data_IF_518392154226
#
_entry.id   IF_518392154226
#
_cell.length_a   1.000
_cell.length_b   1.000
_cell.length_c   1.000
_cell.angle_alpha   90.00
_cell.angle_beta   90.00
_cell.angle_gamma   90.00
#
_symmetry.space_group_name_H-M   'P 1'
#
loop_
_entity.id
_entity.type
_entity.pdbx_description
1 polymer ?
#
# COMPACT_ATOMS: atom_id res chain seq x y z
N UNK A 1 2.17 5.52 -10.25
CA UNK A 1 2.03 7.01 -9.84
C UNK A 1 0.86 8.08 -10.39
N UNK A 2 -0.26 8.72 -9.71
CA UNK A 2 -0.53 9.95 -10.48
C UNK A 2 0.73 10.71 -11.23
N UNK A 3 0.66 10.79 -12.56
CA UNK A 3 1.81 11.83 -13.33
C UNK A 3 1.64 12.89 -12.70
N UNK A 4 0.90 13.67 -11.88
CA UNK A 4 0.36 14.91 -11.79
C UNK A 4 -0.44 15.01 -10.58
N UNK A 5 -0.03 14.74 -9.03
CA UNK A 5 -0.51 15.23 -7.77
C UNK A 5 -1.25 16.23 -7.99
N UNK A 6 -0.64 17.32 -8.50
CA UNK A 6 -1.11 18.90 -8.59
C UNK A 6 -2.56 18.95 -9.20
N UNK A 7 -2.76 18.05 -10.26
CA UNK A 7 -3.50 17.67 -10.90
C UNK A 7 -5.50 17.40 -10.03
N UNK A 8 -4.95 16.23 -9.27
CA UNK A 8 -6.01 15.55 -8.43
C UNK A 8 -6.17 16.04 -6.77
N UNK A 9 -5.28 17.17 -6.18
CA UNK A 9 -5.15 17.70 -4.96
C UNK A 9 -6.37 19.05 -5.10
N UNK A 10 -5.93 19.94 -6.33
CA UNK A 10 -7.54 20.43 -6.10
C UNK A 10 -8.77 20.26 -6.14
N UNK A 11 -9.00 18.87 -6.58
CA UNK A 11 -10.04 18.18 -6.82
C UNK A 11 -10.48 17.65 -5.37
N UNK A 12 -9.80 17.51 -4.42
CA UNK A 12 -10.12 17.21 -2.87
C UNK A 12 -9.65 15.78 -2.66
N UNK A 13 -8.27 15.26 -3.67
CA UNK A 13 -7.79 14.12 -3.64
C UNK A 13 -6.55 14.27 -2.20
N UNK A 14 -6.76 13.52 -1.26
CA UNK A 14 -5.37 13.46 -0.53
C UNK A 14 -4.73 12.30 -0.64
N UNK A 15 -3.05 12.55 -0.13
CA UNK A 15 -2.82 11.09 0.24
C UNK A 15 -2.96 10.33 1.05
N UNK A 16 -3.13 9.61 0.56
CA UNK A 16 -3.75 8.30 1.88
C UNK A 16 -2.73 6.88 2.00
N UNK A 17 -1.91 6.76 1.09
CA UNK A 17 -0.46 5.79 1.05
C UNK A 17 0.52 6.16 0.80
N UNK A 18 1.70 5.93 1.31
CA UNK A 18 3.25 6.31 1.17
C UNK A 18 3.92 4.69 1.27
N UNK A 19 4.96 4.92 0.61
CA UNK A 19 5.72 3.47 -0.38
C UNK A 19 7.42 3.67 0.59
N UNK A 20 7.72 2.97 0.83
CA UNK A 20 9.59 2.28 0.71
C UNK A 20 10.13 2.40 -0.65
N UNK A 21 10.55 3.12 -0.88
CA UNK A 21 11.26 2.41 -2.09
C UNK A 21 12.69 2.45 -1.53
N UNK A 22 13.34 1.35 -1.57
CA UNK A 22 14.71 0.38 -1.10
C UNK A 22 15.68 0.04 -2.63
N UNK A 23 16.80 0.08 -2.26
CA UNK A 23 17.81 -0.11 -3.28
C UNK A 23 18.76 -0.63 -2.50
N UNK A 24 19.27 -2.16 -3.09
CA UNK A 24 20.87 -2.20 -2.31
C UNK A 24 21.56 -3.20 -3.54
N UNK A 25 22.38 -3.23 -3.38
CA UNK A 25 23.32 -4.20 -4.00
C UNK A 25 23.22 -5.69 -4.31
N UNK A 26 22.85 -6.73 -5.34
CA UNK A 26 22.71 -7.68 -5.13
C UNK A 26 23.81 -8.62 -3.98
N UNK A 27 24.37 -8.67 -3.91
CA UNK A 27 25.12 -9.18 -2.91
C UNK A 27 24.80 -9.13 -1.36
N UNK A 28 24.20 -7.68 -1.09
CA UNK A 28 24.11 -6.92 0.33
C UNK A 28 22.23 -8.16 0.74
N UNK A 29 21.47 -8.32 -0.67
CA UNK A 29 20.69 -9.34 -0.08
C UNK A 29 20.71 -10.32 -0.23
N UNK A 30 22.00 -11.32 -0.47
CA UNK A 30 21.84 -12.54 0.20
C UNK A 30 22.53 -13.24 0.90
N UNK A 31 22.81 -11.69 2.28
CA UNK A 31 22.64 -12.20 3.48
C UNK A 31 21.71 -12.07 3.91
N UNK A 32 20.96 -11.33 3.70
CA UNK A 32 18.86 -11.35 4.32
C UNK A 32 18.17 -12.65 3.54
N UNK A 33 18.56 -13.32 2.45
CA UNK A 33 18.02 -13.80 1.55
C UNK A 33 18.21 -15.52 2.07
N UNK A 34 17.11 -16.61 1.92
CA UNK A 34 17.13 -17.81 2.10
C UNK A 34 16.40 -18.54 0.77
N UNK A 35 17.30 -19.41 0.15
CA UNK A 35 16.48 -19.84 -0.49
C UNK A 35 15.06 -20.82 -0.55
N UNK A 36 14.59 -20.52 -1.34
CA UNK A 36 12.69 -20.94 -1.93
C UNK A 36 13.21 -22.51 -2.05
N UNK A 37 12.80 -23.46 -1.53
CA UNK A 37 12.07 -24.35 -2.21
C UNK A 37 12.38 -25.12 -3.96
N UNK A 38 10.96 -23.88 -4.34
CA UNK A 38 11.60 -23.96 -5.82
C UNK A 38 11.22 -22.66 -6.09
N UNK A 39 11.38 -21.77 -7.28
CA UNK A 39 11.31 -21.05 -7.81
C UNK A 39 11.08 -20.77 -9.29
N UNK A 40 9.97 -20.15 -9.67
CA UNK A 40 9.33 -20.42 -11.31
C UNK A 40 9.46 -19.06 -11.70
N UNK A 41 9.34 -18.85 -13.26
CA UNK A 41 9.32 -17.66 -13.41
C UNK A 41 8.35 -18.02 -14.27
N UNK A 42 6.78 -17.09 -14.48
CA UNK A 42 5.39 -17.40 -14.80
C UNK A 42 5.57 -16.45 -16.62
N UNK A 43 5.20 -17.54 -17.67
CA UNK A 43 5.08 -17.21 -18.58
C UNK A 43 3.53 -16.93 -19.39
N UNK A 44 2.88 -17.47 -18.18
CA UNK A 44 1.40 -16.50 -19.00
C UNK A 44 0.49 -16.10 -18.02
N UNK A 45 -0.78 -16.00 -18.19
CA UNK A 45 -1.64 -15.53 -16.96
C UNK A 45 -2.82 -16.63 -16.33
N UNK A 46 -2.66 -17.74 -16.88
CA UNK A 46 -2.97 -19.19 -16.56
C UNK A 46 -2.73 -19.16 -14.57
N UNK A 47 -1.52 -19.02 -13.88
CA UNK A 47 -1.20 -18.97 -13.07
C UNK A 47 -1.85 -18.18 -11.79
N UNK A 48 -2.46 -16.86 -12.11
CA UNK A 48 -3.01 -15.77 -11.73
C UNK A 48 -3.41 -16.31 -9.99
N UNK A 49 -3.91 -17.58 -9.87
CA UNK A 49 -4.31 -17.82 -8.35
C UNK A 49 -3.11 -18.17 -7.60
N UNK A 50 -2.15 -19.01 -7.75
CA UNK A 50 -1.41 -18.24 -7.05
C UNK A 50 -0.28 -16.87 -6.38
N UNK A 51 -0.68 -16.05 -7.16
CA UNK A 51 -0.53 -14.37 -7.07
C UNK A 51 -1.25 -14.09 -6.08
N UNK A 52 -2.45 -14.51 -6.46
CA UNK A 52 -3.93 -14.15 -5.91
C UNK A 52 -3.88 -14.80 -4.57
N UNK A 53 -3.41 -15.74 -4.06
CA UNK A 53 -2.87 -16.32 -2.98
C UNK A 53 -2.32 -15.78 -2.31
N UNK A 54 -1.40 -15.31 -2.58
CA UNK A 54 0.12 -14.77 -2.13
C UNK A 54 -0.49 -12.92 -1.77
N UNK A 55 -1.43 -12.66 -2.14
CA UNK A 55 -1.76 -10.65 -2.73
C UNK A 55 -3.10 -11.01 -1.72
N UNK A 56 -3.73 -12.03 -1.22
CA UNK A 56 -4.53 -12.02 -0.17
C UNK A 56 -3.82 -12.04 1.14
N UNK A 57 -3.10 -12.78 1.38
CA UNK A 57 -2.74 -12.96 2.54
C UNK A 57 -1.37 -11.31 2.58
N UNK A 58 -1.06 -11.34 1.92
CA UNK A 58 -0.18 -9.99 2.17
C UNK A 58 -0.99 -8.71 2.62
N UNK A 59 -2.04 -8.33 1.66
CA UNK A 59 -3.16 -7.65 2.05
C UNK A 59 -4.16 -7.68 2.86
N UNK A 60 -4.17 -8.49 3.80
CA UNK A 60 -5.26 -9.13 4.40
C UNK A 60 -5.52 -8.24 5.64
N UNK A 61 -4.93 -7.64 6.12
CA UNK A 61 -4.47 -6.49 7.56
C UNK A 61 -4.44 -5.10 7.20
N UNK A 62 -4.31 -4.95 5.57
CA UNK A 62 -3.66 -3.66 5.04
C UNK A 62 -5.14 -2.87 4.37
N UNK A 63 -5.53 -1.62 4.77
CA UNK A 63 -6.80 -0.82 3.81
C UNK A 63 -6.26 -0.27 2.78
N UNK A 64 -6.99 -0.15 1.69
CA UNK A 64 -6.59 0.62 0.56
C UNK A 64 -6.06 0.07 -0.30
N UNK A 65 -6.24 -1.04 -0.43
CA UNK A 65 -5.26 -2.06 -1.41
C UNK A 65 -6.63 -2.43 -2.58
N UNK A 66 -5.40 -2.86 -3.87
CA UNK A 66 -6.65 -2.53 -5.19
C UNK A 66 -7.38 -3.92 -4.83
N UNK A 67 -8.53 -4.31 -4.83
CA UNK A 67 -9.37 -5.52 -5.18
C UNK A 67 -9.02 -5.87 -6.57
N UNK A 68 -8.89 -7.16 -6.73
CA UNK A 68 -8.29 -7.69 -7.86
C UNK A 68 -8.98 -9.51 -8.54
N UNK A 69 -9.96 -9.17 -8.91
CA UNK A 69 -10.44 -10.36 -9.33
C UNK A 69 -10.07 -11.02 -10.59
N UNK A 70 -10.47 -12.30 -11.25
CA UNK A 70 -9.52 -13.12 -12.06
C UNK A 70 -9.23 -12.47 -13.51
N UNK A 71 -10.36 -10.86 -13.82
CA UNK A 71 -9.53 -10.68 -14.93
C UNK A 71 -8.96 -9.45 -14.77
N UNK A 72 -9.24 -9.06 -13.49
CA UNK A 72 -7.95 -7.96 -13.21
C UNK A 72 -6.50 -8.69 -12.90
N UNK A 73 -6.10 -9.80 -12.28
CA UNK A 73 -4.89 -10.45 -12.57
C UNK A 73 -5.05 -10.39 -13.48
N UNK A 74 -5.29 -11.19 -14.51
CA UNK A 74 -4.97 -11.81 -16.00
C UNK A 74 -4.27 -10.12 -16.87
N UNK A 75 -5.25 -9.56 -16.93
CA UNK A 75 -4.80 -8.23 -17.57
C UNK A 75 -3.30 -7.95 -16.76
N UNK A 76 -3.22 -7.94 -15.55
CA UNK A 76 -2.18 -7.21 -14.73
C UNK A 76 -0.70 -7.97 -15.28
N UNK A 77 -1.28 -9.36 -15.75
CA UNK A 77 0.11 -10.29 -15.25
C UNK A 77 0.46 -9.82 -16.91
N UNK A 78 -0.82 -9.98 -17.76
CA UNK A 78 -0.42 -9.62 -19.13
C UNK A 78 0.74 -8.86 -19.55
N UNK A 79 0.36 -7.54 -18.88
CA UNK A 79 0.65 -6.56 -18.99
C UNK A 79 2.56 -6.05 -18.56
N UNK A 80 2.35 -6.79 -17.70
CA UNK A 80 3.72 -6.94 -17.22
C UNK A 80 4.76 -8.16 -17.51
N UNK A 81 3.82 -8.89 -18.84
CA UNK A 81 5.40 -10.03 -18.94
C UNK A 81 5.31 -8.80 -20.38
N UNK A 82 4.73 -8.45 -21.08
CA UNK A 82 5.15 -7.56 -21.97
C UNK A 82 6.11 -6.82 -22.31
N UNK A 83 6.56 -6.09 -20.93
CA UNK A 83 8.10 -5.37 -20.72
C UNK A 83 8.72 -5.66 -19.46
N UNK A 84 8.38 -6.91 -18.93
CA UNK A 84 9.31 -7.78 -18.08
C UNK A 84 8.95 -9.03 -17.09
N UNK A 85 9.24 -9.41 -16.16
CA UNK A 85 9.57 -10.94 -15.75
C UNK A 85 8.59 -10.92 -14.25
N UNK A 86 7.89 -12.10 -14.14
CA UNK A 86 7.47 -12.29 -13.16
C UNK A 86 8.19 -13.82 -12.36
N UNK A 87 8.73 -13.37 -11.36
CA UNK A 87 9.02 -15.03 -10.40
C UNK A 87 7.99 -14.64 -9.40
N UNK A 88 7.85 -16.48 -8.71
CA UNK A 88 6.70 -17.11 -7.85
C UNK A 88 7.85 -17.93 -6.93
N UNK A 89 8.15 -17.46 -5.67
CA UNK A 89 8.51 -18.57 -5.17
C UNK A 89 7.75 -19.68 -4.00
N UNK A 90 8.10 -20.73 -3.74
CA UNK A 90 7.16 -21.86 -3.51
C UNK A 90 8.26 -22.38 -1.85
N UNK A 91 7.05 -22.56 -0.87
CA UNK A 91 7.92 -23.44 0.44
C UNK A 91 7.07 -24.80 0.42
N UNK A 92 6.88 -25.44 1.43
CA UNK A 92 6.27 -27.03 1.53
C UNK A 92 4.80 -26.79 1.17
N UNK A 93 4.37 -25.54 1.94
CA UNK A 93 3.22 -25.39 1.52
C UNK A 93 3.00 -24.66 0.46
N UNK A 94 3.14 -24.33 -0.80
CA UNK A 94 3.01 -23.90 -1.75
C UNK A 94 3.53 -22.48 -2.21
N UNK A 95 2.24 -21.77 -2.83
CA UNK A 95 3.52 -20.48 -3.36
C UNK A 95 3.41 -19.64 -2.15
N UNK A 96 4.45 -18.90 -1.43
CA UNK A 96 4.74 -17.91 -0.70
C UNK A 96 5.14 -16.78 -0.62
N UNK A 97 5.42 -16.34 -2.04
CA UNK A 97 5.66 -15.11 -2.53
C UNK A 97 6.21 -14.68 -4.29
N UNK A 98 6.07 -13.44 -4.47
CA UNK A 98 6.25 -13.47 -5.98
C UNK A 98 6.68 -11.80 -6.27
N UNK A 99 7.47 -11.45 -7.28
CA UNK A 99 8.13 -10.32 -7.97
C UNK A 99 7.50 -9.95 -9.31
N UNK A 100 7.20 -8.96 -9.13
CA UNK A 100 7.20 -8.18 -10.78
C UNK A 100 8.17 -7.07 -10.69
N UNK A 101 9.23 -7.86 -11.83
CA UNK A 101 9.69 -7.03 -12.02
C UNK A 101 10.52 -6.58 -14.02
N UNK A 102 11.55 -5.99 -13.86
CA UNK A 102 12.06 -5.65 -15.19
C UNK A 102 13.98 -5.83 -15.35
N UNK A 103 14.44 -5.43 -15.53
CA UNK A 103 15.63 -5.30 -16.16
C UNK A 103 16.25 -4.16 -17.10
N UNK A 104 16.83 -3.18 -16.70
CA UNK A 104 17.40 -2.29 -17.30
C UNK A 104 18.17 -1.64 -16.84
N UNK A 105 19.06 -1.53 -17.50
CA UNK A 105 20.68 -0.36 -17.69
C UNK A 105 21.49 -1.14 -16.19
N UNK A 106 21.76 -2.59 -16.11
CA UNK A 106 22.54 -3.51 -15.18
C UNK A 106 21.25 -3.02 -13.60
N UNK A 107 19.49 -2.79 -13.82
CA UNK A 107 19.08 -2.27 -13.17
C UNK A 107 17.99 -3.52 -12.78
N UNK A 108 17.59 -4.22 -11.92
CA UNK A 108 16.24 -4.85 -11.40
C UNK A 108 15.72 -4.23 -10.47
N UNK A 109 14.33 -3.30 -11.30
CA UNK A 109 13.14 -2.96 -10.65
C UNK A 109 12.11 -3.81 -10.31
N UNK A 110 11.97 -3.84 -9.12
CA UNK A 110 10.59 -4.51 -8.58
C UNK A 110 9.58 -3.80 -8.46
N UNK A 111 8.50 -3.83 -9.02
CA UNK A 111 7.32 -2.97 -9.49
C UNK A 111 6.74 -3.40 -8.11
N UNK A 112 6.56 -4.32 -8.32
CA UNK A 112 5.60 -5.35 -6.99
C UNK A 112 6.14 -6.00 -6.26
N UNK A 113 6.13 -6.55 -5.10
CA UNK A 113 6.74 -7.41 -4.14
C UNK A 113 5.30 -7.96 -3.41
N UNK A 114 5.30 -8.83 -3.15
CA UNK A 114 4.15 -9.59 -1.91
C UNK A 114 4.71 -11.24 -1.67
N UNK A 115 4.42 -11.10 -0.17
CA UNK A 115 4.79 -12.81 0.45
C UNK A 115 3.63 -13.00 1.31
N UNK A 116 3.31 -14.49 1.61
CA UNK A 116 2.74 -14.58 2.79
C UNK A 116 3.51 -14.51 4.22
N UNK A 117 4.56 -14.77 4.28
CA UNK A 117 5.42 -14.71 5.77
C UNK A 117 6.92 -14.49 5.43
N UNK A 118 7.48 -14.13 6.40
CA UNK A 118 9.14 -14.22 6.22
C UNK A 118 9.57 -15.09 5.25
N UNK A 119 9.54 -15.97 5.39
CA UNK A 119 9.81 -17.25 4.66
C UNK A 119 9.96 -16.73 2.92
N UNK A 120 9.16 -16.28 2.28
CA UNK A 120 8.41 -16.09 1.82
C UNK A 120 9.43 -14.54 1.30
N UNK A 121 9.21 -13.62 1.95
CA UNK A 121 10.43 -12.59 1.61
C UNK A 121 11.55 -12.49 1.76
N UNK A 122 12.13 -13.74 2.64
CA UNK A 122 13.55 -14.20 2.47
C UNK A 122 13.76 -15.04 1.24
N UNK A 123 12.70 -15.91 0.42
CA UNK A 123 13.11 -16.10 -0.98
C UNK A 123 13.49 -15.06 -2.08
N UNK A 124 12.26 -14.46 -1.70
CA UNK A 124 12.20 -13.27 -3.01
C UNK A 124 13.93 -12.67 -2.77
N UNK A 125 14.32 -12.10 -1.41
CA UNK A 125 15.27 -11.41 -1.67
C UNK A 125 17.07 -12.40 -1.97
N UNK A 126 16.26 -14.04 -1.72
CA UNK A 126 17.29 -14.76 -2.24
C UNK A 126 17.42 -14.67 -3.82
N UNK A 127 16.56 -14.64 -4.40
CA UNK A 127 15.96 -14.50 -5.74
C UNK A 127 16.94 -13.63 -6.51
N UNK A 128 16.50 -11.85 -5.83
CA UNK A 128 17.15 -11.31 -6.29
C UNK A 128 18.43 -10.93 -6.14
N UNK A 129 19.08 -11.22 -5.70
CA UNK A 129 20.48 -11.80 -5.23
C UNK A 129 21.28 -12.74 -5.50
N UNK A 130 20.33 -13.33 -6.42
CA UNK A 130 20.77 -14.36 -7.25
C UNK A 130 21.49 -13.68 -8.78
N UNK A 131 20.64 -12.32 -9.17
CA UNK A 131 21.01 -11.72 -10.00
C UNK A 131 22.44 -10.68 -10.06
N UNK A 132 23.09 -11.43 -8.69
CA UNK A 132 24.84 -10.92 -8.75
C UNK A 132 25.45 -11.05 -10.13
N UNK A 133 26.50 -10.19 -10.79
CA UNK A 133 27.16 -10.05 -11.81
C UNK A 133 26.10 -9.78 -13.26
N UNK A 134 24.81 -9.97 -12.96
CA UNK A 134 23.83 -9.81 -14.03
C UNK A 134 23.63 -8.26 -13.87
N UNK A 135 23.40 -7.68 -12.84
CA UNK A 135 23.05 -6.14 -12.19
C UNK A 135 23.73 -5.95 -10.97
N UNK A 136 23.74 -4.66 -10.62
CA UNK A 136 24.30 -3.68 -9.65
C UNK A 136 23.77 -3.10 -8.89
N UNK A 137 22.07 -3.09 -8.88
CA UNK A 137 21.41 -2.48 -7.87
C UNK A 137 20.09 -3.12 -8.38
N UNK A 138 19.31 -3.87 -6.92
CA UNK A 138 18.06 -4.36 -7.20
C UNK A 138 17.53 -3.10 -6.27
N UNK A 139 15.96 -2.80 -6.78
CA UNK A 139 14.96 -1.73 -6.13
C UNK A 139 14.11 -2.26 -6.37
N UNK A 140 13.42 -2.21 -4.78
CA UNK A 140 12.00 -2.99 -4.99
C UNK A 140 11.51 -1.65 -3.57
N UNK A 141 9.97 -1.72 -3.73
CA UNK A 141 8.89 -1.33 -2.99
C UNK A 141 8.09 -1.66 -2.02
N UNK A 142 7.81 -1.42 -1.20
CA UNK A 142 7.35 -1.69 0.35
C UNK A 142 6.34 -0.66 1.02
N UNK A 143 5.33 -1.34 1.68
CA UNK A 143 4.45 -0.58 2.67
C UNK A 143 5.39 -0.22 3.61
N UNK A 144 4.76 1.52 4.11
CA UNK A 144 5.20 1.82 5.56
C UNK A 144 5.35 1.19 6.60
N UNK A 145 4.33 0.00 6.95
CA UNK A 145 4.49 -0.84 7.80
C UNK A 145 5.11 -1.81 7.67
N UNK A 146 5.79 -1.81 6.66
CA UNK A 146 6.93 -2.91 6.83
C UNK A 146 8.48 -2.60 7.53
N UNK A 147 8.30 -3.31 8.49
CA UNK A 147 9.27 -3.31 9.65
C UNK A 147 10.87 -4.27 9.00
N UNK A 148 10.85 -4.53 7.73
CA UNK A 148 12.14 -5.44 7.54
C UNK A 148 13.65 -4.54 8.12
N UNK A 149 13.70 -3.40 8.18
CA UNK A 149 14.73 -3.15 8.77
C UNK A 149 14.98 -3.33 10.05
N UNK A 150 14.06 -4.46 10.68
CA UNK A 150 14.68 -5.08 11.98
C UNK A 150 15.51 -6.09 11.41
N UNK A 151 15.43 -6.67 10.55
CA UNK A 151 16.42 -7.85 10.35
C UNK A 151 17.34 -7.74 9.42
N UNK A 152 17.92 -6.31 9.04
CA UNK A 152 19.12 -6.01 8.63
C UNK A 152 20.47 -5.90 10.05
N UNK A 153 21.19 -6.40 9.37
CA UNK A 153 22.16 -6.76 10.58
C UNK A 153 23.08 -5.70 10.71
N UNK A 154 23.47 -5.07 10.16
CA UNK A 154 24.13 -3.22 10.57
C UNK A 154 23.10 -2.27 10.24
N UNK A 155 22.57 -1.83 11.64
CA UNK A 155 21.89 -0.54 11.13
C UNK A 155 22.56 0.69 11.45
N UNK A 156 23.80 0.55 11.54
CA UNK A 156 24.91 1.65 11.64
C UNK A 156 25.46 1.95 10.04
N UNK A 157 25.03 0.68 9.31
CA UNK A 157 26.06 1.15 8.39
C UNK A 157 25.15 1.10 6.87
N UNK A 158 24.54 2.74 7.20
CA UNK A 158 23.52 3.55 6.00
C UNK A 158 23.71 3.44 4.42
N UNK A 159 24.96 2.42 4.63
CA UNK A 159 25.34 2.74 2.84
C UNK A 159 24.74 1.16 2.10
N UNK A 160 24.29 0.73 2.44
CA UNK A 160 24.24 -0.69 2.39
C UNK A 160 22.73 -0.54 1.31
N UNK A 161 21.81 -0.77 2.58
CA UNK A 161 20.29 -0.78 1.57
C UNK A 161 19.87 1.16 1.52
N UNK A 162 19.83 1.51 0.47
CA UNK A 162 19.14 3.26 0.77
C UNK A 162 17.13 2.92 0.73
N UNK A 163 17.26 3.73 1.53
CA UNK A 163 15.63 3.93 2.07
C UNK A 163 15.11 5.13 1.28
N UNK A 164 14.28 5.66 0.56
CA UNK A 164 13.86 6.93 0.08
C UNK A 164 11.70 6.47 0.50
N UNK A 165 11.62 7.01 1.37
CA UNK A 165 9.89 7.36 1.14
C UNK A 165 9.06 8.28 0.30
N UNK A 166 8.11 8.21 -0.32
CA UNK A 166 6.98 8.98 -1.20
C UNK A 166 5.75 8.81 -1.07
N UNK A 167 4.93 9.63 -1.12
CA UNK A 167 3.50 9.43 -1.33
C UNK A 167 2.94 8.95 -2.82
N UNK A 168 2.52 7.72 -2.63
CA UNK A 168 2.29 6.73 -3.45
C UNK A 168 0.70 6.71 -4.46
N UNK A 169 -0.18 6.92 -3.26
CA UNK A 169 -1.55 7.18 -3.87
C UNK A 169 -2.34 7.86 -3.44
N UNK A 170 -3.24 8.66 -4.26
CA UNK A 170 -4.06 9.57 -3.88
C UNK A 170 -5.68 8.86 -3.86
N UNK A 171 -6.39 9.12 -2.91
CA UNK A 171 -8.05 8.48 -2.86
C UNK A 171 -9.08 9.96 -2.62
N UNK A 172 -10.52 10.10 -2.28
CA UNK A 172 -11.14 10.86 -2.10
C UNK A 172 -12.45 10.47 -2.09
N UNK A 173 -12.92 10.94 -1.09
CA UNK A 173 -14.39 10.66 -0.57
C UNK A 173 -14.80 11.37 -1.48
N UNK A 174 -16.40 10.93 -2.37
CA UNK A 174 -17.36 11.47 -3.04
C UNK A 174 -19.10 11.53 -2.50
N UNK A 175 -19.04 10.93 -1.35
CA UNK A 175 -19.90 10.76 -0.31
C UNK A 175 -19.42 10.16 0.60
N UNK A 176 -19.72 11.77 1.90
CA UNK A 176 -19.38 11.37 3.14
C UNK A 176 -19.97 10.39 3.97
N UNK A 177 -21.43 10.82 3.55
CA UNK A 177 -22.49 9.62 4.82
C UNK A 177 -22.20 8.17 4.18
N UNK A 178 -22.06 7.66 2.80
CA UNK A 178 -22.11 6.53 2.30
C UNK A 178 -20.35 5.76 2.77
N UNK A 179 -19.70 6.76 3.13
CA UNK A 179 -18.11 6.49 3.64
C UNK A 179 -17.99 6.30 4.57
N UNK A 180 -19.07 6.92 6.21
CA UNK A 180 -18.55 6.20 7.28
C UNK A 180 -19.73 5.48 7.23
N UNK A 181 -20.63 5.26 7.39
CA UNK A 181 -21.77 4.93 7.58
C UNK A 181 -21.94 3.29 7.77
N UNK A 182 -22.17 2.85 8.74
CA UNK A 182 -22.24 1.20 8.87
C UNK A 182 -20.58 0.82 8.88
N UNK A 183 -19.65 1.64 9.41
CA UNK A 183 -18.27 0.67 9.38
C UNK A 183 -18.30 0.18 10.65
N UNK A 184 -17.65 -0.92 10.70
CA UNK A 184 -17.50 -1.90 12.47
C UNK A 184 -16.54 -0.89 13.14
N UNK A 185 -16.42 -0.82 14.31
CA UNK A 185 -15.72 0.18 15.63
C UNK A 185 -15.87 -1.31 16.92
N UNK A 186 -15.11 -0.87 17.39
CA UNK A 186 -14.87 -1.63 18.68
C UNK A 186 -16.73 -1.52 19.57
N UNK A 187 -17.04 -2.34 20.20
CA UNK A 187 -18.27 -2.35 20.94
C UNK A 187 -18.27 -1.48 22.25
N UNK A 188 -16.82 -1.55 22.70
CA UNK A 188 -16.48 -0.76 23.33
C UNK A 188 -16.37 0.91 23.36
N UNK A 189 -16.25 1.03 22.21
CA UNK A 189 -16.31 2.92 22.13
C UNK A 189 -18.10 3.10 21.82
N UNK A 190 -18.60 3.96 22.57
CA UNK A 190 -19.59 4.77 22.53
C UNK A 190 -19.20 6.56 22.30
N UNK A 191 -20.33 7.06 21.45
CA UNK A 191 -19.92 8.49 21.87
C UNK A 191 -20.17 8.89 20.53
N UNK A 192 -20.20 10.15 20.05
CA UNK A 192 -20.42 11.07 18.76
C UNK A 192 -19.12 11.99 18.80
N UNK A 193 -18.86 12.08 17.45
CA UNK A 193 -17.87 13.50 16.98
C UNK A 193 -18.97 14.40 15.96
N UNK A 194 -18.77 15.71 15.94
CA UNK A 194 -19.33 16.23 14.71
C UNK A 194 -18.26 17.14 14.05
N UNK A 195 -18.25 17.66 13.23
CA UNK A 195 -17.24 18.23 12.44
C UNK A 195 -17.75 19.09 11.10
N UNK A 196 -17.63 20.22 11.03
CA UNK A 196 -17.67 20.75 9.53
C UNK A 196 -16.41 20.60 8.75
N UNK A 197 -17.44 19.70 7.92
CA UNK A 197 -16.69 19.22 6.27
C UNK A 197 -16.86 20.30 5.12
N UNK A 198 -15.72 20.55 5.00
CA UNK A 198 -15.72 21.73 3.57
C UNK A 198 -14.67 20.87 2.01
N UNK A 199 -15.93 20.86 1.20
CA UNK A 199 -15.51 20.32 -0.11
C UNK A 199 -15.27 21.63 -1.20
N UNK A 200 -14.50 22.09 -1.90
CA UNK A 200 -14.42 23.87 -2.53
C UNK A 200 -14.85 22.53 -4.39
N UNK A 201 -14.22 21.39 -4.11
CA UNK A 201 -14.41 20.66 -5.70
C UNK A 201 -16.03 20.27 -6.18
N UNK A 202 -17.10 19.45 -4.93
CA UNK A 202 -18.11 19.58 -4.79
C UNK A 202 -18.66 20.00 -3.55
N UNK A 203 -19.05 21.42 -3.97
CA UNK A 203 -19.66 22.09 -2.71
C UNK A 203 -20.98 21.47 -1.83
N UNK A 204 -21.80 20.92 -2.63
CA UNK A 204 -22.80 19.61 -2.03
C UNK A 204 -22.14 18.85 -0.62
N UNK A 205 -21.49 18.36 -1.02
CA UNK A 205 -20.61 18.09 0.46
C UNK A 205 -20.37 18.58 1.28
N UNK A 206 -19.98 20.03 1.14
CA UNK A 206 -19.98 21.08 2.68
C UNK A 206 -21.14 20.60 3.28
N UNK A 207 -20.69 20.88 4.48
CA UNK A 207 -21.82 21.03 6.13
C UNK A 207 -21.22 20.34 6.97
N UNK A 208 -22.28 20.16 7.79
CA UNK A 208 -21.73 19.52 9.28
C UNK A 208 -22.08 18.05 9.53
N UNK A 209 -21.19 17.00 9.60
CA UNK A 209 -21.73 15.71 9.91
C UNK A 209 -21.29 15.27 11.17
N UNK A 210 -22.52 14.34 11.90
CA UNK A 210 -22.11 13.60 13.33
C UNK A 210 -21.82 12.00 12.88
N UNK A 211 -20.56 11.87 13.42
CA UNK A 211 -20.22 10.46 13.33
C UNK A 211 -20.99 10.10 14.74
N UNK A 212 -21.51 8.72 14.43
CA UNK A 212 -22.00 8.18 15.74
C UNK A 212 -21.65 6.62 16.32
N UNK A 213 -21.43 6.59 17.28
CA UNK A 213 -20.50 5.04 17.36
C UNK A 213 -21.25 4.68 18.25
N UNK A 214 -22.30 3.38 18.07
CA UNK A 214 -23.22 2.85 18.74
C UNK A 214 -23.60 1.47 18.05
N UNK A 215 -23.24 0.15 19.26
CA UNK A 215 -23.29 -1.25 18.85
C UNK A 215 -22.37 -1.71 17.90
N UNK A 216 -21.08 -1.03 18.23
CA UNK A 216 -19.93 -1.80 17.22
C UNK A 216 -20.50 -0.91 15.84
N UNK A 217 -21.03 -0.17 15.76
CA UNK A 217 -20.68 0.25 13.98
C UNK A 217 -20.97 1.95 14.21
N UNK A 218 -20.65 2.57 13.31
CA UNK A 218 -20.30 3.71 12.96
C UNK A 218 -21.56 4.32 12.04
N UNK A 219 -22.49 5.36 12.58
CA UNK A 219 -23.42 6.17 11.96
C UNK A 219 -23.09 7.32 11.49
N UNK A 220 -23.34 7.45 10.46
CA UNK A 220 -22.78 8.72 9.62
C UNK A 220 -24.07 9.49 9.11
N UNK A 221 -24.04 10.71 9.62
CA UNK A 221 -25.49 11.70 9.38
C UNK A 221 -24.75 12.90 8.72
N UNK A 222 -25.67 13.77 8.05
CA UNK A 222 -25.33 15.26 7.50
C UNK A 222 -26.48 16.07 8.90
N UNK A 223 -26.27 16.53 9.46
CA UNK A 223 -27.10 17.75 10.46
C UNK A 223 -26.39 18.88 10.49
N UNK A 224 -27.67 19.23 11.09
CA UNK A 224 -27.05 21.09 11.50
C UNK A 224 -27.08 21.32 12.99
N UNK A 225 -25.71 20.96 13.44
CA UNK A 225 -25.57 21.02 14.71
C UNK A 225 -24.14 21.54 15.12
N UNK A 226 -23.60 22.03 16.15
CA UNK A 226 -22.74 22.47 16.84
C UNK A 226 -21.35 21.51 16.21
N UNK A 227 -20.08 21.98 15.84
CA UNK A 227 -19.61 21.22 15.65
C UNK A 227 -18.14 21.28 16.87
N UNK A 228 -17.36 20.19 16.62
CA UNK A 228 -15.88 20.07 17.70
C UNK A 228 -14.60 20.10 16.60
N UNK A 229 -14.93 20.14 15.46
CA UNK A 229 -13.77 20.61 14.96
C UNK A 229 -14.34 20.80 13.21
N UNK A 230 -13.26 21.34 12.35
CA UNK A 230 -13.27 21.63 10.83
C UNK A 230 -12.34 20.98 10.57
N UNK A 231 -12.61 20.44 9.09
CA UNK A 231 -11.65 19.37 8.08
C UNK A 231 -12.29 19.65 6.51
N UNK A 232 -11.32 19.04 5.63
CA UNK A 232 -11.02 19.66 4.45
C UNK A 232 -11.82 18.17 3.67
N UNK A 233 -11.98 18.06 2.60
CA UNK A 233 -12.46 16.57 2.45
C UNK A 233 -11.15 15.50 1.63
N UNK A 234 -9.99 16.33 1.82
CA UNK A 234 -8.88 15.54 1.59
C UNK A 234 -8.39 14.66 3.14
N UNK A 235 -8.49 15.29 3.77
CA UNK A 235 -7.82 14.62 5.44
C UNK A 235 -9.39 13.79 5.31
N UNK A 236 -10.46 14.35 5.60
CA UNK A 236 -11.46 12.72 5.80
C UNK A 236 -11.45 11.71 4.23
N UNK A 237 -10.53 11.92 3.54
CA UNK A 237 -10.74 11.16 2.21
C UNK A 237 -9.50 10.47 2.84
N UNK A 238 -7.98 10.91 3.38
CA UNK A 238 -6.82 10.13 3.93
C UNK A 238 -7.41 9.47 5.47
N UNK A 239 -8.43 10.20 5.97
CA UNK A 239 -8.72 9.30 7.23
C UNK A 239 -9.46 7.89 6.82
N UNK A 240 -10.41 8.19 6.06
CA UNK A 240 -10.93 7.08 5.67
C UNK A 240 -10.30 5.75 4.82
N UNK A 241 -9.27 6.04 4.05
CA UNK A 241 -8.73 4.81 3.21
C UNK A 241 -7.25 4.87 4.53
N UNK A 242 -7.40 4.78 5.76
CA UNK A 242 -5.97 4.44 6.62
C UNK A 242 -5.02 5.08 6.40
N UNK A 243 -4.83 6.41 5.80
CA UNK A 243 -3.74 7.21 6.18
C UNK A 243 -3.69 7.74 7.73
N UNK A 244 -2.62 7.43 8.48
CA UNK A 244 -2.27 8.30 9.66
C UNK A 244 -1.76 9.54 9.64
N UNK A 245 -2.94 10.65 9.66
CA UNK A 245 -2.62 11.62 8.85
C UNK A 245 -2.67 12.78 10.04
N UNK A 246 -3.45 11.97 10.87
CA UNK A 246 -4.04 12.85 11.85
C UNK A 246 -3.03 14.35 12.29
N UNK A 247 -1.99 13.58 12.65
CA UNK A 247 -0.45 14.44 13.11
C UNK A 247 0.02 15.32 11.95
N UNK A 248 -0.63 15.37 10.96
CA UNK A 248 0.25 15.77 9.99
C UNK A 248 -0.52 17.19 9.36
N UNK A 249 -1.89 16.91 9.14
CA UNK A 249 -2.79 18.22 9.23
C UNK A 249 -2.19 19.60 9.66
N UNK A 250 -1.84 20.39 8.85
CA UNK A 250 -1.35 21.88 9.65
C UNK A 250 -2.58 22.17 10.39
N UNK A 251 -2.79 22.29 12.05
CA UNK A 251 -2.84 22.79 12.97
C UNK A 251 -3.76 23.58 12.70
N UNK A 252 -4.96 23.86 12.79
CA UNK A 252 -5.53 25.81 12.61
C UNK A 252 -5.52 26.76 13.71
N UNK A 253 -4.08 27.17 13.19
CA UNK A 253 -3.74 27.68 14.32
C UNK A 253 -3.76 29.40 12.52
N UNK A 254 -4.43 29.82 13.08
CA UNK A 254 -5.28 31.40 12.62
C UNK A 254 -6.59 31.06 11.57
#
# INVERSE_FOLDING_TARGET
MPSAASFYLPMGFGFYAHQWERSAAPERLAALGRRAESCRTLTSSNDWKDLASIYREYTKKRNGWAYRDEKSWEKHIDAQLLEGYIAVTYDRKGPSGYLFYTLDDRKMIASEMAFKNEAGRKALYAFMAGHQGSVDTCVWYEPLDDHSFRYWQDGAEHTYIKNRTFPFMLGRVIDPVIAFDGLPCSKEIKGEIAFQLIDSFLPENSGIYVLRAEDGRIHALKEDVFYDLKCHIEDISGLRLGSCLLYTSPSPRD
#
